data_IF_853107209049
#
_entry.id   IF_853107209049
#
_cell.length_a   1.000
_cell.length_b   1.000
_cell.length_c   1.000
_cell.angle_alpha   90.00
_cell.angle_beta   90.00
_cell.angle_gamma   90.00
#
_symmetry.space_group_name_H-M   'P 1'
#
loop_
_entity.id
_entity.type
_entity.pdbx_description
1 polymer ?
#
# COMPACT_ATOMS: atom_id res chain seq x y z
N UNK A 1 2.94 3.36 21.08
CA UNK A 1 2.79 1.89 21.42
C UNK A 1 3.31 1.31 22.56
N UNK A 2 2.90 0.75 22.88
CA UNK A 2 3.21 -0.57 24.09
C UNK A 2 4.06 -1.90 23.56
N UNK A 3 5.07 -2.10 24.15
CA UNK A 3 5.57 -3.80 24.11
C UNK A 3 4.49 -4.47 23.78
N UNK A 4 3.63 -4.61 24.85
CA UNK A 4 2.07 -5.67 24.43
C UNK A 4 1.80 -5.31 23.16
N UNK A 5 1.52 -4.65 22.43
CA UNK A 5 0.86 -3.88 21.35
C UNK A 5 1.72 -4.69 20.05
N UNK A 6 3.18 -4.74 20.60
CA UNK A 6 4.20 -5.89 19.33
C UNK A 6 4.24 -7.10 19.70
N UNK A 7 4.19 -7.29 21.02
CA UNK A 7 4.10 -8.81 20.93
C UNK A 7 3.11 -9.59 20.59
N UNK A 8 1.38 -8.90 20.40
CA UNK A 8 0.49 -9.16 19.72
C UNK A 8 0.38 -8.98 18.13
N UNK A 9 1.13 -8.01 17.65
CA UNK A 9 1.69 -7.67 16.52
C UNK A 9 2.08 -8.94 15.50
N UNK A 10 3.29 -9.59 16.48
CA UNK A 10 3.96 -10.50 15.89
C UNK A 10 3.84 -11.88 15.96
N UNK A 11 2.72 -12.53 17.17
CA UNK A 11 1.72 -13.07 17.18
C UNK A 11 0.91 -13.08 16.30
N UNK A 12 0.11 -12.31 15.77
CA UNK A 12 -0.78 -12.38 14.39
C UNK A 12 0.46 -12.88 13.20
N UNK A 13 1.79 -12.44 13.31
CA UNK A 13 1.95 -12.53 11.93
C UNK A 13 1.92 -13.46 11.06
N UNK A 14 2.15 -14.77 11.37
CA UNK A 14 2.01 -15.81 11.12
C UNK A 14 0.58 -16.50 10.13
N UNK A 15 -0.52 -15.51 10.73
CA UNK A 15 -1.76 -15.72 10.26
C UNK A 15 -1.55 -14.81 9.15
N UNK A 16 -1.18 -13.63 9.45
CA UNK A 16 -1.24 -12.68 8.06
C UNK A 16 -0.51 -13.10 7.34
N UNK A 17 0.60 -13.59 7.10
CA UNK A 17 1.82 -14.02 6.04
C UNK A 17 1.02 -15.18 5.55
N UNK A 18 0.18 -16.66 6.34
CA UNK A 18 -0.27 -17.72 5.75
C UNK A 18 -1.59 -16.72 4.86
N UNK A 19 -2.75 -15.71 5.12
CA UNK A 19 -3.15 -14.88 4.55
C UNK A 19 -3.00 -14.68 3.39
N UNK A 20 -1.92 -13.93 2.87
CA UNK A 20 -0.83 -13.09 1.52
C UNK A 20 -0.31 -14.55 1.15
N UNK A 21 0.32 -15.23 1.65
CA UNK A 21 0.37 -16.65 0.85
C UNK A 21 -0.67 -17.37 0.31
N UNK A 22 -1.85 -17.75 0.61
CA UNK A 22 -3.27 -18.08 0.45
C UNK A 22 -3.89 -17.25 -1.25
N UNK A 23 -3.38 -16.06 -1.20
CA UNK A 23 -3.81 -15.39 -1.81
C UNK A 23 -3.27 -15.39 -3.34
N UNK A 24 -1.56 -15.07 -3.03
CA UNK A 24 -0.50 -15.63 -3.97
C UNK A 24 -0.99 -16.75 -4.71
N UNK A 25 -1.00 -17.75 -3.91
CA UNK A 25 -1.42 -18.93 -4.44
C UNK A 25 -2.47 -19.04 -5.23
N UNK A 26 -3.78 -18.47 -5.12
CA UNK A 26 -5.01 -18.45 -5.45
C UNK A 26 -4.89 -17.74 -6.87
N UNK A 27 -4.60 -16.22 -7.08
CA UNK A 27 -4.31 -15.38 -8.00
C UNK A 27 -3.37 -15.98 -9.12
N UNK A 28 -1.99 -17.05 -8.43
CA UNK A 28 -1.22 -17.33 -9.61
C UNK A 28 -2.02 -18.37 -10.71
N UNK A 29 -3.43 -18.99 -9.74
CA UNK A 29 -3.61 -20.03 -10.43
C UNK A 29 -4.78 -19.73 -11.42
N UNK A 30 -5.57 -18.75 -10.68
CA UNK A 30 -6.72 -18.01 -10.88
C UNK A 30 -6.60 -16.24 -11.38
N UNK A 31 -5.46 -15.85 -12.19
CA UNK A 31 -5.56 -14.72 -12.55
C UNK A 31 -6.99 -13.93 -12.72
N UNK A 32 -6.86 -12.86 -11.69
CA UNK A 32 -8.27 -11.93 -11.80
C UNK A 32 -8.64 -11.09 -13.12
N UNK A 33 -7.72 -10.82 -14.40
CA UNK A 33 -7.55 -10.23 -15.28
C UNK A 33 -7.93 -11.71 -16.46
N UNK A 34 -7.98 -13.09 -15.83
CA UNK A 34 -8.12 -14.47 -17.10
C UNK A 34 -9.88 -14.43 -17.03
N UNK A 35 -10.12 -14.51 -18.31
CA UNK A 35 -11.11 -14.83 -18.87
C UNK A 35 -11.50 -16.38 -18.92
N UNK A 36 -10.30 -17.03 -19.20
CA UNK A 36 -10.32 -18.11 -19.26
C UNK A 36 -10.28 -19.62 -18.63
N UNK A 37 -9.65 -19.07 -17.43
CA UNK A 37 -9.29 -19.89 -16.07
C UNK A 37 -9.76 -19.17 -15.29
N UNK A 38 -11.14 -19.80 -14.77
CA UNK A 38 -12.18 -19.26 -13.69
C UNK A 38 -12.16 -21.00 -12.56
N UNK A 39 -12.10 -20.37 -11.10
CA UNK A 39 -12.03 -20.83 -10.34
C UNK A 39 -14.06 -21.69 -10.46
N UNK A 40 -14.07 -22.75 -10.11
CA UNK A 40 -14.86 -24.05 -9.37
C UNK A 40 -15.75 -23.44 -8.17
N UNK A 41 -16.55 -23.29 -8.10
CA UNK A 41 -17.35 -22.85 -6.68
C UNK A 41 -16.99 -23.84 -5.66
N UNK A 42 -16.23 -25.09 -5.65
CA UNK A 42 -16.23 -25.71 -4.68
C UNK A 42 -14.46 -25.23 -4.54
N UNK A 43 -13.69 -25.27 -5.39
CA UNK A 43 -12.40 -24.69 -5.17
C UNK A 43 -12.12 -22.86 -4.72
N UNK A 44 -13.64 -21.87 -5.12
CA UNK A 44 -13.66 -21.15 -4.43
C UNK A 44 -14.07 -21.02 -2.78
N UNK A 45 -14.83 -22.27 -2.56
CA UNK A 45 -15.47 -22.44 -1.17
C UNK A 45 -13.97 -23.18 -0.43
N UNK A 46 -12.92 -24.11 -0.88
CA UNK A 46 -11.95 -24.45 -0.09
C UNK A 46 -10.75 -22.84 0.07
N UNK A 47 -10.62 -22.51 -0.81
CA UNK A 47 -10.22 -20.94 -0.64
C UNK A 47 -10.48 -20.09 0.59
N UNK A 48 -11.85 -20.51 0.57
CA UNK A 48 -12.39 -19.13 1.58
C UNK A 48 -12.52 -19.69 2.73
N UNK A 49 -12.59 -21.62 3.26
CA UNK A 49 -12.36 -21.62 4.17
C UNK A 49 -11.03 -21.71 5.08
N UNK A 50 -9.96 -21.91 4.29
CA UNK A 50 -8.64 -21.85 4.26
C UNK A 50 -8.46 -20.03 5.05
N UNK A 51 -8.58 -19.23 4.18
CA UNK A 51 -8.84 -18.06 4.54
C UNK A 51 -9.68 -17.67 6.07
N UNK A 52 -10.50 -18.44 6.45
CA UNK A 52 -11.30 -18.02 6.93
C UNK A 52 -10.56 -18.59 8.50
N UNK A 53 -10.33 -19.56 8.35
CA UNK A 53 -9.19 -20.41 9.34
C UNK A 53 -7.98 -19.89 9.92
N UNK A 54 -7.33 -18.77 9.00
CA UNK A 54 -6.01 -17.85 9.60
C UNK A 54 -6.85 -16.96 10.29
N UNK A 55 -7.97 -16.16 9.39
CA UNK A 55 -8.16 -15.21 10.19
C UNK A 55 -8.95 -15.08 11.23
N UNK A 56 -9.67 -16.13 11.56
CA UNK A 56 -10.43 -16.46 12.74
C UNK A 56 -9.13 -16.39 14.20
N UNK A 57 -8.12 -16.73 13.81
CA UNK A 57 -7.16 -17.05 14.78
C UNK A 57 -6.37 -15.36 14.60
N UNK A 58 -5.53 -15.20 13.63
CA UNK A 58 -4.95 -13.91 13.28
C UNK A 58 -5.83 -12.36 14.03
N UNK A 59 -6.83 -12.58 13.83
CA UNK A 59 -7.61 -10.93 13.51
C UNK A 59 -8.17 -10.64 15.20
N UNK A 60 -8.57 -11.31 16.40
CA UNK A 60 -8.56 -11.06 17.34
C UNK A 60 -7.04 -10.38 17.95
N UNK A 61 -5.96 -10.94 17.51
CA UNK A 61 -4.53 -10.24 18.11
C UNK A 61 -3.86 -9.38 17.31
N UNK A 62 -4.77 -9.00 15.79
CA UNK A 62 -3.81 -7.45 15.10
C UNK A 62 -5.08 -6.69 15.75
N UNK A 63 -6.42 -7.47 16.26
CA UNK A 63 -7.02 -5.84 16.57
C UNK A 63 -6.57 -5.52 17.70
N UNK A 64 -6.57 -6.35 19.05
CA UNK A 64 -6.06 -5.58 20.00
C UNK A 64 -4.69 -5.14 19.90
N UNK A 65 -3.40 -5.47 19.02
CA UNK A 65 -2.53 -4.59 18.47
C UNK A 65 -2.78 -3.19 18.22
N UNK A 66 -4.09 -3.19 17.46
CA UNK A 66 -4.20 -2.26 16.43
C UNK A 66 -4.89 -1.23 17.61
N UNK A 67 -5.56 -1.74 18.75
CA UNK A 67 -6.80 -0.61 19.18
C UNK A 67 -4.96 -0.09 20.60
N UNK A 68 -4.43 -0.93 20.75
CA UNK A 68 -2.99 -0.44 21.33
C UNK A 68 -1.89 0.58 20.49
N UNK A 69 -2.52 0.79 19.62
CA UNK A 69 -2.10 2.07 18.93
C UNK A 69 -0.54 1.20 17.89
N UNK A 70 -0.45 0.27 17.72
CA UNK A 70 0.54 -0.42 16.76
C UNK A 70 0.26 -0.07 15.34
N UNK A 71 1.03 0.67 14.66
CA UNK A 71 0.50 1.03 13.58
C UNK A 71 0.60 0.10 12.17
N UNK A 72 1.54 -0.96 12.06
CA UNK A 72 1.64 -1.92 11.44
C UNK A 72 0.61 -2.70 11.46
N UNK A 73 -0.42 -2.90 12.94
CA UNK A 73 -1.11 -3.77 12.98
C UNK A 73 -2.38 -2.90 12.48
N UNK A 74 -2.44 -1.26 12.88
CA UNK A 74 -3.47 -0.93 12.05
C UNK A 74 -3.72 -0.95 10.73
N UNK A 75 -2.58 -0.93 9.65
CA UNK A 75 -2.34 -1.09 8.46
C UNK A 75 -3.30 -2.22 8.27
N UNK A 76 -2.33 -3.33 8.85
CA UNK A 76 -3.00 -4.98 8.50
C UNK A 76 -4.07 -5.38 8.60
N UNK A 77 -5.11 -4.96 9.88
CA UNK A 77 -5.98 -5.04 9.96
C UNK A 77 -6.89 -4.21 9.06
N UNK A 78 -6.39 -3.30 8.90
CA UNK A 78 -7.10 -2.13 7.58
C UNK A 78 -7.48 -2.91 6.31
N UNK A 79 -6.14 -3.47 5.89
CA UNK A 79 -6.32 -4.35 4.89
C UNK A 79 -6.61 -5.17 4.58
N UNK A 80 -6.66 -5.94 5.69
CA UNK A 80 -7.87 -7.28 5.54
C UNK A 80 -9.61 -7.05 5.61
N UNK A 81 -9.95 -5.93 6.19
CA UNK A 81 -11.10 -5.05 6.09
C UNK A 81 -11.45 -4.77 4.99
N UNK A 82 -10.30 -3.70 4.23
CA UNK A 82 -10.63 -3.71 2.93
C UNK A 82 -10.83 -4.75 1.99
N UNK A 83 -10.48 -5.90 1.98
CA UNK A 83 -10.53 -7.31 0.97
C UNK A 83 -11.87 -7.97 1.57
N UNK A 84 -12.24 -8.25 2.67
CA UNK A 84 -12.44 -9.28 3.52
C UNK A 84 -13.85 -8.54 3.33
N UNK A 85 -14.37 -7.40 4.09
CA UNK A 85 -15.74 -7.01 4.39
C UNK A 85 -16.22 -6.01 3.50
N UNK A 86 -17.61 -6.26 3.07
CA UNK A 86 -18.12 -5.05 2.62
C UNK A 86 -17.76 -3.70 3.01
N UNK A 87 -17.57 -2.74 1.47
CA UNK A 87 -17.21 -1.28 1.98
C UNK A 87 -17.68 -0.58 2.78
N UNK A 88 -19.15 -0.57 2.44
CA UNK A 88 -20.63 0.13 3.28
C UNK A 88 -19.87 -0.31 4.99
N UNK A 89 -19.77 -0.96 5.30
CA UNK A 89 -19.65 -1.45 6.56
C UNK A 89 -18.43 -0.81 7.20
N UNK A 90 -17.54 -0.80 6.14
CA UNK A 90 -16.00 -1.02 7.14
C UNK A 90 -15.55 0.30 6.27
N UNK A 91 -15.72 1.05 5.52
CA UNK A 91 -15.39 2.06 5.00
C UNK A 91 -14.44 3.30 6.11
N UNK A 92 -15.21 3.77 7.19
CA UNK A 92 -14.92 4.77 7.91
C UNK A 92 -13.35 4.34 8.90
N UNK A 93 -14.07 2.84 9.48
CA UNK A 93 -12.94 2.20 10.51
C UNK A 93 -11.77 2.29 9.56
N UNK A 94 -11.74 1.64 8.69
CA UNK A 94 -10.64 1.31 7.35
C UNK A 94 -9.80 2.55 7.21
N UNK A 95 -10.58 3.63 6.84
CA UNK A 95 -9.89 5.53 6.64
C UNK A 95 -9.50 5.66 8.40
N UNK A 96 -9.78 5.30 9.16
CA UNK A 96 -9.44 5.87 10.48
C UNK A 96 -8.29 5.31 11.03
N UNK A 97 -8.51 3.51 10.67
CA UNK A 97 -7.13 3.18 10.96
C UNK A 97 -5.74 3.08 9.99
N UNK A 98 -6.00 3.39 8.72
CA UNK A 98 -5.02 4.10 7.77
C UNK A 98 -4.45 5.54 8.52
N UNK A 99 -5.44 6.21 8.51
CA UNK A 99 -4.85 7.46 9.16
C UNK A 99 -4.17 7.75 10.27
N UNK A 100 -4.49 6.66 11.06
CA UNK A 100 -3.90 7.06 12.63
C UNK A 100 -2.19 6.22 12.48
N UNK A 101 -1.88 5.25 11.30
CA UNK A 101 -1.17 4.52 11.18
C UNK A 101 -0.04 5.93 10.52
N UNK A 102 -0.80 5.91 9.23
CA UNK A 102 0.26 7.04 8.88
C UNK A 102 0.83 8.53 9.76
N UNK A 103 -0.07 8.82 10.42
CA UNK A 103 0.44 10.08 11.59
C UNK A 103 1.12 9.41 12.01
N UNK A 104 1.47 8.32 12.48
CA UNK A 104 2.61 7.63 13.54
C UNK A 104 3.98 7.40 12.62
N UNK A 105 3.42 7.52 11.20
CA UNK A 105 4.95 7.98 10.17
C UNK A 105 4.89 6.30 9.53
N UNK A 106 4.26 5.65 9.36
CA UNK A 106 4.16 4.21 8.96
C UNK A 106 3.18 4.23 7.38
N UNK A 107 4.43 4.71 6.18
CA UNK A 107 4.11 4.78 4.91
C UNK A 107 3.05 3.49 4.43
N UNK A 108 3.02 2.32 4.59
CA UNK A 108 2.39 1.45 4.05
C UNK A 108 0.74 2.10 4.20
N UNK A 109 0.37 2.73 5.17
CA UNK A 109 -0.65 3.15 5.43
C UNK A 109 -0.95 4.16 4.60
N UNK A 110 -0.36 4.95 4.30
CA UNK A 110 -0.43 6.21 3.36
C UNK A 110 -0.94 5.92 1.97
N UNK A 111 -0.07 5.11 1.52
CA UNK A 111 -0.04 3.86 0.08
C UNK A 111 -1.58 3.54 0.22
N UNK A 112 -2.11 2.79 1.02
CA UNK A 112 -3.51 2.35 1.17
C UNK A 112 -4.58 3.33 1.09
N UNK A 113 -4.68 4.28 1.92
CA UNK A 113 -5.24 5.32 1.58
C UNK A 113 -5.47 5.78 0.47
N UNK A 114 -4.25 5.83 -0.43
CA UNK A 114 -4.59 6.54 -1.75
C UNK A 114 -5.62 5.73 -2.84
N UNK A 115 -5.77 4.49 -2.58
CA UNK A 115 -6.52 3.78 -2.90
C UNK A 115 -7.99 3.10 -2.46
N UNK A 116 -7.78 3.67 -1.13
CA UNK A 116 -9.49 3.40 -0.44
C UNK A 116 -9.87 4.39 0.35
N UNK A 117 -9.41 5.52 0.55
CA UNK A 117 -10.12 6.62 1.12
C UNK A 117 -10.13 7.87 0.03
N UNK A 118 -10.80 7.50 -1.30
CA UNK A 118 -10.41 8.86 -2.02
C UNK A 118 -10.68 10.34 -1.84
N UNK A 119 -11.61 10.38 -0.59
CA UNK A 119 -11.96 12.04 -0.21
C UNK A 119 -10.78 12.86 0.76
N UNK A 120 -10.61 11.59 1.39
CA UNK A 120 -9.08 12.31 2.59
C UNK A 120 -7.92 12.36 1.90
N UNK A 121 -7.99 11.58 0.62
CA UNK A 121 -6.43 12.04 0.36
C UNK A 121 -6.45 12.93 -0.57
N UNK A 122 -7.88 13.70 -1.31
CA UNK A 122 -7.81 14.92 -2.09
C UNK A 122 -7.23 16.04 -0.57
N UNK A 123 -7.57 16.38 0.87
CA UNK A 123 -7.11 17.20 1.19
C UNK A 123 -5.75 17.89 1.25
N UNK A 124 -6.09 19.14 1.89
CA UNK A 124 -4.27 19.26 2.42
C UNK A 124 -3.33 19.06 3.97
N UNK A 125 -4.96 18.22 4.39
CA UNK A 125 -4.60 17.47 5.81
C UNK A 125 -3.45 16.34 5.67
N UNK A 126 -4.09 15.54 4.36
CA UNK A 126 -3.47 14.15 3.84
C UNK A 126 -2.21 14.70 3.47
N UNK A 127 -1.84 15.73 2.73
CA UNK A 127 -0.81 16.19 1.95
C UNK A 127 0.35 16.33 3.14
N UNK A 128 -0.08 16.92 4.47
CA UNK A 128 0.58 17.69 5.63
C UNK A 128 1.09 16.39 6.22
N UNK A 129 0.35 15.58 6.17
CA UNK A 129 0.64 13.72 6.82
C UNK A 129 1.92 13.10 6.00
N UNK A 130 1.98 13.43 4.37
CA UNK A 130 3.18 12.89 3.92
C UNK A 130 4.33 13.69 3.96
N UNK A 131 4.13 14.70 3.80
CA UNK A 131 5.01 16.23 3.98
C UNK A 131 5.81 15.88 5.21
N UNK A 132 4.82 15.29 6.75
CA UNK A 132 5.12 15.38 8.15
C UNK A 132 6.78 13.49 8.16
N UNK A 133 6.08 12.94 7.35
CA UNK A 133 7.07 11.90 7.23
C UNK A 133 8.37 12.01 7.22
N UNK A 134 9.04 10.78 8.19
CA UNK A 134 10.56 11.40 9.14
C UNK A 134 11.36 11.29 7.63
N UNK A 135 12.78 11.40 7.17
CA UNK A 135 13.21 11.15 6.59
C UNK A 135 14.40 9.49 6.80
N UNK A 136 13.95 9.45 7.93
CA UNK A 136 14.92 8.12 8.73
C UNK A 136 13.87 6.88 8.76
N UNK A 137 14.27 6.09 7.28
CA UNK A 137 13.39 4.70 7.17
C UNK A 137 13.24 3.58 8.06
N UNK A 138 14.42 3.65 9.37
CA UNK A 138 14.54 2.82 10.00
C UNK A 138 13.94 2.21 11.17
N UNK A 139 12.91 3.38 11.57
CA UNK A 139 12.29 3.30 12.99
C UNK A 139 11.23 1.79 13.17
N UNK A 140 10.87 1.87 11.84
CA UNK A 140 9.67 0.71 11.92
C UNK A 140 10.12 -0.74 11.57
N UNK A 141 12.02 -0.26 10.93
CA UNK A 141 12.67 -1.43 9.94
C UNK A 141 11.79 -3.46 11.13
N UNK A 142 11.56 -3.76 11.78
CA UNK A 142 11.50 -4.78 11.95
C UNK A 142 9.44 -5.16 11.84
N UNK A 143 9.20 -4.15 11.39
CA UNK A 143 7.70 -4.13 10.58
C UNK A 143 7.66 -4.72 9.59
N UNK A 144 8.89 -4.40 8.81
CA UNK A 144 9.01 -4.77 7.23
C UNK A 144 9.44 -6.28 7.33
N UNK A 145 8.86 -6.55 5.83
CA UNK A 145 8.38 -6.25 4.66
C UNK A 145 7.00 -6.39 4.58
N UNK A 146 6.18 -5.59 4.13
CA UNK A 146 4.56 -5.19 4.21
C UNK A 146 4.04 -5.67 2.79
N UNK A 147 3.09 -6.48 2.84
CA UNK A 147 2.21 -6.62 1.53
C UNK A 147 1.92 -5.78 1.04
N UNK A 148 2.34 -5.75 -0.83
CA UNK A 148 1.19 -4.66 -1.14
C UNK A 148 0.90 -5.20 -2.77
N UNK A 149 0.03 -4.88 -3.16
CA UNK A 149 -1.06 -5.08 -4.52
C UNK A 149 -0.74 -4.37 -5.45
N UNK A 150 0.10 -4.55 -6.74
CA UNK A 150 -0.07 -3.94 -8.16
C UNK A 150 1.28 -2.11 -7.96
N UNK A 151 2.31 -2.60 -7.42
CA UNK A 151 3.66 -1.81 -7.23
C UNK A 151 3.21 -1.11 -8.71
N UNK A 152 3.50 0.57 -8.39
CA UNK A 152 3.79 1.13 -9.73
C UNK A 152 5.15 1.86 -10.07
N UNK A 153 5.34 1.60 -9.43
CA UNK A 153 7.06 2.42 -9.29
C UNK A 153 8.41 1.12 -10.53
N UNK A 154 8.22 -0.01 -10.51
CA UNK A 154 9.16 -1.10 -11.50
C UNK A 154 7.61 -1.53 -12.44
N UNK A 155 6.46 -0.89 -12.85
CA UNK A 155 5.79 -1.54 -13.71
C UNK A 155 6.23 -1.65 -14.90
N UNK A 156 7.61 -1.68 -15.49
CA UNK A 156 8.11 -2.52 -16.03
C UNK A 156 8.72 -3.89 -16.09
N UNK A 157 9.33 -4.07 -15.24
CA UNK A 157 9.29 -5.37 -14.36
C UNK A 157 8.29 -6.42 -14.25
N UNK A 158 7.38 -6.23 -15.13
CA UNK A 158 5.69 -7.17 -14.52
C UNK A 158 6.38 -8.54 -14.62
N UNK A 159 7.53 -9.11 -14.39
CA UNK A 159 7.40 -10.61 -13.78
C UNK A 159 7.40 -10.68 -12.12
N UNK A 160 6.63 -9.84 -11.75
CA UNK A 160 5.87 -10.31 -10.36
C UNK A 160 4.99 -11.44 -10.79
N UNK A 161 5.43 -12.88 -10.33
CA UNK A 161 5.31 -13.84 -10.25
C UNK A 161 3.86 -14.00 -9.49
N UNK A 162 4.00 -13.14 -8.48
CA UNK A 162 2.78 -13.15 -7.38
C UNK A 162 2.01 -11.87 -7.23
N UNK A 163 1.27 -11.67 -7.28
CA UNK A 163 -0.20 -10.52 -7.10
C UNK A 163 0.21 -9.07 -5.81
N UNK A 164 0.46 -9.99 -4.68
CA UNK A 164 0.56 -9.67 -3.74
C UNK A 164 2.76 -9.68 -3.19
N UNK A 165 2.92 -8.37 -3.71
CA UNK A 165 4.53 -8.62 -3.57
C UNK A 165 5.34 -7.70 -2.14
N UNK A 166 6.48 -7.91 -1.05
CA UNK A 166 6.54 -7.68 -0.44
C UNK A 166 7.39 -6.76 0.30
N UNK A 167 7.22 -5.71 0.35
CA UNK A 167 7.83 -4.51 0.39
C UNK A 167 8.24 -3.87 1.10
N UNK A 168 9.97 -3.38 1.02
CA UNK A 168 10.54 -2.55 2.55
C UNK A 168 10.06 -1.75 2.82
N UNK A 169 10.79 -0.83 3.87
CA UNK A 169 10.47 0.72 3.78
C UNK A 169 11.15 1.65 2.75
N UNK A 170 12.11 1.62 2.36
CA UNK A 170 12.27 1.92 1.18
C UNK A 170 11.43 2.25 -0.28
N UNK A 171 10.96 0.87 -0.41
CA UNK A 171 10.06 0.64 -1.43
C UNK A 171 9.12 1.24 -0.92
N UNK A 172 8.44 1.17 -0.26
CA UNK A 172 7.18 1.72 0.24
C UNK A 172 6.55 2.97 0.22
N UNK A 173 8.27 3.88 0.54
CA UNK A 173 8.20 5.48 0.48
C UNK A 173 7.61 5.45 -1.15
N UNK A 174 9.05 5.10 -2.14
CA UNK A 174 8.91 5.26 -3.50
C UNK A 174 7.65 5.17 -4.22
N UNK A 175 6.81 4.19 -3.80
CA UNK A 175 5.40 3.49 -4.08
C UNK A 175 4.42 5.05 -3.82
N UNK A 176 4.45 5.39 -2.49
CA UNK A 176 3.78 6.30 -1.91
C UNK A 176 3.81 7.49 -2.69
N UNK A 177 5.16 8.11 -2.69
CA UNK A 177 5.35 9.68 -3.67
C UNK A 177 5.43 9.45 -4.93
N UNK A 178 5.31 8.17 -5.67
CA UNK A 178 5.23 7.90 -6.74
C UNK A 178 3.10 8.38 -7.18
N UNK A 179 2.82 7.20 -6.50
CA UNK A 179 1.35 7.34 -6.47
C UNK A 179 -0.02 8.23 -5.86
N UNK A 180 1.43 9.11 -5.26
CA UNK A 180 0.55 10.69 -4.66
C UNK A 180 0.80 11.76 -5.63
N UNK A 181 1.82 11.53 -6.47
CA UNK A 181 2.10 12.42 -7.78
C UNK A 181 1.63 12.18 -8.46
N UNK A 182 1.20 10.42 -8.73
CA UNK A 182 -0.02 10.61 -9.82
C UNK A 182 -1.48 11.00 -9.37
N UNK A 183 -1.95 11.30 -8.32
CA UNK A 183 -3.46 12.11 -8.42
C UNK A 183 -3.02 13.63 -8.33
N UNK A 184 -2.09 14.08 -8.18
CA UNK A 184 -1.68 15.30 -7.92
C UNK A 184 -2.04 15.62 -10.16
N UNK A 185 -1.80 14.92 -11.15
CA UNK A 185 -1.77 15.09 -12.52
C UNK A 185 -3.13 15.83 -12.21
N UNK A 186 -4.35 14.79 -11.74
CA UNK A 186 -5.88 15.50 -11.93
C UNK A 186 -6.13 16.39 -11.67
N UNK A 187 -5.37 17.19 -10.99
CA UNK A 187 -5.48 18.09 -9.92
C UNK A 187 -4.97 20.05 -10.65
N UNK A 188 -4.27 19.86 -11.42
CA UNK A 188 -3.36 20.75 -11.81
C UNK A 188 -2.04 21.48 -11.35
N UNK A 189 -1.76 20.50 -10.24
CA UNK A 189 -0.51 20.91 -9.26
C UNK A 189 0.67 20.49 -9.65
N UNK A 190 1.44 20.90 -10.87
CA UNK A 190 2.31 20.23 -11.80
C UNK A 190 3.48 20.51 -10.69
N UNK A 191 3.71 21.88 -9.80
CA UNK A 191 5.22 21.71 -9.31
C UNK A 191 5.29 20.86 -8.21
N UNK A 192 4.15 20.72 -7.65
CA UNK A 192 3.57 19.89 -6.40
C UNK A 192 3.88 18.39 -7.02
N UNK A 193 3.52 17.89 -8.34
CA UNK A 193 3.32 16.69 -8.97
C UNK A 193 5.35 16.78 -9.00
N UNK A 194 5.88 17.54 -9.53
CA UNK A 194 7.58 17.48 -9.72
C UNK A 194 7.94 16.58 -8.62
N UNK A 195 7.66 17.30 -7.18
CA UNK A 195 8.44 17.65 -6.05
C UNK A 195 7.70 16.25 -5.64
N UNK A 196 6.99 15.48 -5.33
CA UNK A 196 6.84 14.45 -5.18
C UNK A 196 7.52 13.25 -5.93
N UNK A 197 7.31 13.88 -7.44
CA UNK A 197 8.13 12.31 -8.62
C UNK A 197 9.77 12.61 -8.14
N UNK A 198 10.14 13.62 -7.36
CA UNK A 198 11.48 13.73 -6.88
C UNK A 198 12.20 12.75 -6.08
N UNK A 199 11.04 13.12 -5.04
CA UNK A 199 10.82 12.48 -3.74
C UNK A 199 10.94 10.44 -4.20
N UNK A 200 9.93 10.32 -5.37
CA UNK A 200 9.87 9.07 -5.59
C UNK A 200 11.42 8.17 -6.34
N UNK A 201 11.40 9.10 -6.91
CA UNK A 201 12.80 9.03 -7.57
C UNK A 201 14.28 8.31 -6.75
N UNK A 202 14.48 9.44 -5.57
CA UNK A 202 15.38 9.67 -4.14
C UNK A 202 15.35 8.10 -3.68
N UNK A 203 13.81 7.63 -3.56
CA UNK A 203 14.07 6.40 -3.43
C UNK A 203 13.58 5.15 -4.04
N UNK A 204 14.15 5.75 -5.12
CA UNK A 204 14.42 4.91 -6.71
C UNK A 204 13.06 4.02 -7.17
N UNK A 205 12.33 4.84 -7.48
CA UNK A 205 11.02 4.40 -8.21
C UNK A 205 11.81 4.90 -9.85
N UNK A 206 11.74 3.77 -10.52
CA UNK A 206 12.08 3.79 -12.26
C UNK A 206 10.81 4.48 -12.54
N UNK A 207 9.59 4.62 -12.67
CA UNK A 207 8.73 5.32 -13.20
C UNK A 207 8.91 6.67 -13.23
N UNK A 208 9.22 7.04 -12.03
CA UNK A 208 9.56 8.37 -11.64
C UNK A 208 10.71 9.02 -11.98
N UNK A 209 11.53 8.54 -12.37
CA UNK A 209 12.79 8.91 -13.00
C UNK A 209 12.38 9.07 -14.59
N UNK A 210 11.38 8.33 -15.13
CA UNK A 210 11.41 8.41 -16.64
C UNK A 210 10.19 9.72 -16.68
N UNK A 211 9.11 9.79 -15.89
CA UNK A 211 8.15 11.02 -15.89
C UNK A 211 9.16 12.62 -15.82
N UNK A 212 9.82 12.17 -14.60
CA UNK A 212 10.55 13.75 -14.62
C UNK A 212 11.62 14.34 -16.19
N UNK A 213 12.11 13.13 -16.48
CA UNK A 213 12.89 12.89 -18.06
C UNK A 213 11.75 13.67 -19.21
N UNK A 214 10.55 13.35 -19.05
CA UNK A 214 9.58 13.30 -20.23
C UNK A 214 8.97 14.52 -19.79
N UNK A 215 8.92 15.53 -18.82
CA UNK A 215 8.62 16.85 -18.79
C UNK A 215 9.40 17.86 -19.08
N UNK A 216 10.53 17.44 -18.25
CA UNK A 216 11.80 18.21 -18.92
C UNK A 216 12.16 18.49 -20.87
N UNK A 217 11.77 16.94 -21.25
CA UNK A 217 11.69 16.98 -22.74
C UNK A 217 10.37 17.91 -23.68
N UNK A 218 9.57 17.81 -23.16
CA UNK A 218 8.52 18.83 -23.28
C UNK A 218 9.13 20.01 -23.17
N UNK A 219 8.94 20.75 -22.07
CA UNK A 219 9.59 21.86 -21.50
C UNK A 219 10.56 22.89 -22.65
N UNK A 220 11.54 22.09 -22.70
CA UNK A 220 12.50 21.99 -23.91
C UNK A 220 11.97 22.36 -25.09
N UNK A 221 11.23 21.55 -25.40
CA UNK A 221 10.64 21.42 -26.75
C UNK A 221 9.44 22.59 -26.72
N UNK A 222 8.85 23.20 -25.61
CA UNK A 222 8.05 24.22 -25.32
C UNK A 222 9.19 25.31 -25.79
N UNK A 223 9.80 25.54 -24.81
CA UNK A 223 10.86 26.74 -24.75
C UNK A 223 11.74 27.25 -25.96
N UNK A 224 11.60 26.29 -27.31
CA UNK A 224 12.48 26.67 -28.53
C UNK A 224 13.74 25.94 -28.39
N UNK A 225 13.95 25.04 -27.13
CA UNK A 225 15.61 24.62 -26.67
C UNK A 225 15.44 23.46 -27.38
N UNK A 226 15.04 23.05 -28.24
CA UNK A 226 15.64 22.28 -28.99
C UNK A 226 15.52 21.64 -30.76
N UNK A 227 17.04 21.48 -31.59
CA UNK A 227 17.04 21.39 -33.10
C UNK A 227 15.87 20.62 -33.27
#
# INVERSE_FOLDING_TARGET
>A
MTPESEVLYFKALPYLDGVDKEDNEFFKKYPPSSTEVKPSEEQKKQYRERLQSLLSEGIPLIKQSAEAGNPAAQYRLAWIWSRFVPRDQVADKVCSLLRSSLSQGFTPSGFQMIFYCFDEVKTPKFRSLIDALPENENFYSKYYPQPLIMPSCDWRNTSHADSIVLFNDKSFRAELYMSFATQMSTQNLKQEQLRYLNKAAEYGCARAIERIKLNHTIEARAAGAAP
#
